data_IF_857727038370
#
_entry.id   IF_857727038370
#
_cell.length_a   1.000
_cell.length_b   1.000
_cell.length_c   1.000
_cell.angle_alpha   90.00
_cell.angle_beta   90.00
_cell.angle_gamma   90.00
#
_symmetry.space_group_name_H-M   'P 1'
#
loop_
_entity.id
_entity.type
_entity.pdbx_description
1 polymer ?
#
# COMPACT_ATOMS: atom_id res chain seq x y z
N UNK A 1 -4.63 -20.72 -27.07
CA UNK A 1 -5.65 -19.62 -26.83
C UNK A 1 -5.86 -19.93 -25.27
N UNK A 2 -5.47 -19.83 -24.71
CA UNK A 2 -5.80 -19.70 -23.06
C UNK A 2 -7.14 -18.58 -23.09
N UNK A 3 -8.29 -19.44 -22.75
CA UNK A 3 -9.88 -18.73 -22.31
C UNK A 3 -9.52 -17.98 -21.89
N UNK A 4 -9.98 -16.69 -21.67
CA UNK A 4 -10.00 -15.01 -20.66
C UNK A 4 -10.56 -16.13 -19.38
N UNK A 5 -10.48 -16.13 -18.08
CA UNK A 5 -10.79 -16.79 -17.34
C UNK A 5 -12.16 -15.86 -17.04
N UNK A 6 -13.61 -15.97 -16.58
CA UNK A 6 -14.28 -15.30 -16.24
C UNK A 6 -13.93 -14.51 -15.15
N UNK A 7 -14.62 -13.19 -14.88
CA UNK A 7 -13.84 -12.52 -13.46
C UNK A 7 -14.27 -13.33 -11.96
N UNK A 8 -15.76 -13.73 -12.41
CA UNK A 8 -15.83 -14.65 -11.06
C UNK A 8 -14.73 -15.75 -10.47
N UNK A 9 -13.87 -15.92 -11.30
CA UNK A 9 -12.51 -17.27 -11.11
C UNK A 9 -11.37 -16.18 -10.45
N UNK A 10 -11.44 -14.80 -10.59
CA UNK A 10 -10.30 -14.12 -10.26
C UNK A 10 -10.70 -13.99 -8.36
N UNK A 11 -12.05 -13.87 -8.21
CA UNK A 11 -12.65 -13.63 -7.47
C UNK A 11 -12.13 -14.83 -5.80
N UNK A 12 -12.44 -16.06 -6.66
CA UNK A 12 -12.24 -17.54 -5.92
C UNK A 12 -10.74 -17.59 -5.94
N UNK A 13 -9.72 -17.55 -6.79
CA UNK A 13 -8.44 -17.50 -6.49
C UNK A 13 -7.55 -16.35 -5.66
N UNK A 14 -8.30 -15.30 -5.35
CA UNK A 14 -7.95 -14.41 -4.33
C UNK A 14 -8.60 -14.98 -2.96
N UNK A 15 -9.58 -15.71 -2.81
CA UNK A 15 -10.08 -16.25 -1.52
C UNK A 15 -9.14 -17.46 -1.33
N UNK A 16 -8.63 -18.65 -2.59
CA UNK A 16 -8.06 -19.19 -2.16
C UNK A 16 -6.47 -18.41 -2.00
N UNK A 17 -6.07 -17.30 -2.39
CA UNK A 17 -4.33 -17.15 -1.84
C UNK A 17 -4.63 -16.27 -0.38
N UNK A 18 -6.09 -15.54 -0.26
CA UNK A 18 -6.38 -15.33 1.32
C UNK A 18 -5.77 -17.04 2.55
N UNK A 19 -6.63 -17.81 2.06
CA UNK A 19 -6.73 -19.35 2.69
C UNK A 19 -5.29 -19.61 2.89
N UNK A 20 -4.63 -19.45 1.65
CA UNK A 20 -3.38 -19.96 2.23
C UNK A 20 -2.34 -19.06 2.31
N UNK A 21 -3.00 -17.75 3.11
CA UNK A 21 -1.57 -17.01 3.89
C UNK A 21 -2.72 -16.24 5.08
N UNK A 22 -3.52 -17.38 5.50
CA UNK A 22 -4.27 -17.19 6.42
C UNK A 22 -3.03 -17.17 7.91
N UNK A 23 -1.88 -17.79 8.13
CA UNK A 23 -1.38 -16.86 9.11
C UNK A 23 -0.93 -15.65 9.26
N UNK A 24 -0.32 -15.63 8.10
CA UNK A 24 -0.14 -13.65 7.98
C UNK A 24 -1.48 -12.71 8.17
N UNK A 25 -2.40 -13.57 7.19
CA UNK A 25 -3.82 -12.64 8.05
C UNK A 25 -3.84 -12.36 9.67
N UNK A 26 -3.95 -13.48 10.36
CA UNK A 26 -3.61 -13.76 11.73
C UNK A 26 -3.26 -12.84 12.43
N UNK A 27 -1.30 -12.40 11.60
CA UNK A 27 -0.31 -11.74 12.02
C UNK A 27 -0.57 -9.94 11.93
N UNK A 28 -1.52 -9.83 10.76
CA UNK A 28 -2.21 -8.36 10.43
C UNK A 28 -2.99 -8.20 11.17
N UNK A 29 -4.03 -8.99 11.54
CA UNK A 29 -5.04 -8.69 12.44
C UNK A 29 -4.56 -8.46 14.14
N UNK A 30 -3.49 -9.40 14.52
CA UNK A 30 -2.78 -9.22 15.97
C UNK A 30 -2.25 -7.45 15.72
N UNK A 31 -1.50 -7.28 14.76
CA UNK A 31 -0.62 -5.91 14.52
C UNK A 31 -2.33 -4.84 14.70
N UNK A 32 -2.67 -5.11 13.75
CA UNK A 32 -3.98 -3.95 14.01
C UNK A 32 -4.79 -4.23 15.40
N UNK A 33 -5.03 -5.10 15.99
CA UNK A 33 -5.76 -4.92 17.16
C UNK A 33 -4.94 -4.63 18.33
N UNK A 34 -3.41 -4.72 18.21
CA UNK A 34 -2.58 -3.56 19.23
C UNK A 34 -2.88 -2.51 19.04
N UNK A 35 -2.40 -1.71 17.60
CA UNK A 35 -3.09 -0.37 17.85
C UNK A 35 -4.28 -0.26 17.57
N UNK A 36 -5.60 -1.25 18.12
CA UNK A 36 -6.87 -0.39 18.51
C UNK A 36 -6.71 0.01 19.67
N UNK A 37 -5.97 -1.32 20.84
CA UNK A 37 -5.80 -0.94 21.78
C UNK A 37 -5.09 -0.03 22.25
N UNK A 38 -4.15 0.23 22.06
CA UNK A 38 -2.87 1.32 21.97
C UNK A 38 -4.26 2.94 21.62
N UNK A 39 -4.55 2.51 20.56
CA UNK A 39 -5.68 3.87 20.12
C UNK A 39 -6.86 4.53 21.50
N UNK A 40 -7.28 3.25 22.00
CA UNK A 40 -8.45 3.46 22.76
C UNK A 40 -7.49 4.30 24.00
N UNK A 41 -6.75 3.96 24.62
CA UNK A 41 -5.88 4.55 25.68
C UNK A 41 -5.02 5.48 25.37
N UNK A 42 -4.44 5.72 24.06
CA UNK A 42 -4.59 7.07 23.78
C UNK A 42 -5.64 8.15 23.76
N UNK A 43 -6.38 7.93 23.17
CA UNK A 43 -7.79 8.33 23.27
C UNK A 43 -8.31 8.88 24.54
N UNK A 44 -8.54 8.00 25.57
CA UNK A 44 -9.18 8.26 26.73
C UNK A 44 -8.18 8.78 27.78
N UNK A 45 -6.42 8.93 27.89
CA UNK A 45 -5.89 9.51 28.02
C UNK A 45 -5.86 10.89 27.73
N UNK A 46 -6.01 10.86 26.66
CA UNK A 46 -6.19 12.73 26.11
C UNK A 46 -7.73 13.47 26.51
N UNK A 47 -8.53 12.46 26.40
CA UNK A 47 -10.28 12.96 26.86
C UNK A 47 -10.06 13.40 28.44
N UNK A 48 -9.42 12.14 29.37
CA UNK A 48 -9.20 12.62 30.76
C UNK A 48 -8.46 14.15 30.93
N UNK A 49 -7.62 13.76 30.01
CA UNK A 49 -6.73 15.31 30.68
C UNK A 49 -7.29 16.63 29.72
N UNK A 50 -7.95 16.52 28.92
CA UNK A 50 -9.04 17.31 28.46
C UNK A 50 -10.23 18.07 29.90
N UNK A 51 -11.13 17.01 30.09
CA UNK A 51 -11.81 17.11 30.59
C UNK A 51 -11.13 18.37 32.25
N UNK A 52 -10.01 17.45 32.72
CA UNK A 52 -9.35 18.16 33.79
C UNK A 52 -8.75 19.79 33.56
N UNK A 53 -8.32 19.93 32.24
CA UNK A 53 -7.33 20.87 31.62
C UNK A 53 -8.82 22.34 31.40
N UNK A 54 -9.93 21.93 31.18
CA UNK A 54 -11.02 22.38 30.89
C UNK A 54 -11.41 23.63 32.23
N UNK A 55 -11.47 22.71 33.08
CA UNK A 55 -11.72 23.53 34.35
C UNK A 55 -10.85 25.05 34.51
N UNK A 56 -9.38 24.46 34.04
CA UNK A 56 -8.23 25.90 34.36
C UNK A 56 -8.25 26.80 32.95
N UNK A 57 -8.75 26.49 31.29
CA UNK A 57 -9.29 27.02 30.59
C UNK A 57 -9.74 26.13 29.24
N UNK A 58 -10.39 26.86 28.76
CA UNK A 58 -11.72 25.77 27.65
C UNK A 58 -10.56 26.51 26.59
N UNK A 59 -9.65 26.88 26.18
CA UNK A 59 -9.07 26.95 25.25
C UNK A 59 -7.80 25.43 25.14
N UNK A 60 -7.25 25.19 26.51
CA UNK A 60 -6.60 24.39 27.13
C UNK A 60 -7.46 22.83 26.46
N UNK A 61 -7.76 22.82 26.87
CA UNK A 61 -9.15 21.47 26.32
C UNK A 61 -9.21 21.20 24.59
N UNK A 62 -8.66 22.25 23.77
CA UNK A 62 -9.46 22.29 22.49
C UNK A 62 -8.06 21.90 22.09
N UNK A 63 -6.76 22.40 22.85
CA UNK A 63 -5.02 22.47 22.20
C UNK A 63 -4.96 20.40 22.42
N UNK A 64 -5.80 20.27 23.28
CA UNK A 64 -5.39 18.42 23.65
C UNK A 64 -6.10 17.78 22.31
N UNK A 65 -7.36 18.01 21.79
CA UNK A 65 -7.77 17.11 20.58
C UNK A 65 -6.75 17.57 19.58
N UNK A 66 -6.06 18.83 19.15
CA UNK A 66 -4.81 18.42 18.42
C UNK A 66 -3.98 17.93 18.68
N UNK A 67 -3.22 17.70 19.87
CA UNK A 67 -2.71 16.77 20.18
C UNK A 67 -3.11 15.43 20.27
N UNK A 68 -4.47 15.06 20.21
CA UNK A 68 -4.79 13.53 20.19
C UNK A 68 -4.80 12.99 18.94
N UNK A 69 -5.16 14.05 17.94
CA UNK A 69 -5.66 13.40 16.76
C UNK A 69 -4.10 13.79 15.69
N UNK A 70 -3.19 14.95 16.16
CA UNK A 70 -2.16 15.58 15.17
C UNK A 70 -1.20 14.83 15.75
N UNK A 71 -0.82 14.45 17.09
CA UNK A 71 0.35 13.22 17.24
C UNK A 71 -0.09 12.18 17.17
N UNK A 72 -1.20 11.65 17.19
CA UNK A 72 -1.81 10.29 16.89
C UNK A 72 -1.53 10.02 15.37
N UNK A 73 -2.07 10.51 14.75
CA UNK A 73 -1.87 10.67 13.27
C UNK A 73 -0.11 10.26 12.71
N UNK A 74 0.49 11.49 13.81
CA UNK A 74 2.16 11.10 13.72
C UNK A 74 2.75 10.09 14.06
N UNK A 75 2.39 9.26 15.24
CA UNK A 75 2.67 8.50 15.52
C UNK A 75 2.08 6.74 14.33
N UNK A 76 1.01 7.28 13.98
CA UNK A 76 0.73 6.21 13.10
C UNK A 76 1.08 6.14 11.98
N UNK A 77 1.52 7.24 10.85
CA UNK A 77 2.55 7.52 9.99
C UNK A 77 3.76 6.81 10.61
N UNK A 78 4.61 7.12 11.43
CA UNK A 78 5.97 6.25 12.24
C UNK A 78 5.47 4.85 11.85
N UNK A 79 4.72 4.47 12.71
CA UNK A 79 4.45 2.93 12.46
C UNK A 79 4.08 2.19 11.32
N UNK A 80 3.53 3.11 10.12
CA UNK A 80 3.84 2.56 8.49
C UNK A 80 4.60 2.47 8.33
N UNK A 81 5.78 3.60 8.68
CA UNK A 81 7.02 3.32 7.96
C UNK A 81 7.63 2.16 7.82
N UNK A 82 7.66 1.83 9.42
CA UNK A 82 8.63 0.57 10.04
C UNK A 82 8.11 -0.73 10.11
N UNK A 83 6.44 -0.47 10.86
CA UNK A 83 5.61 -1.67 10.79
C UNK A 83 4.81 -2.32 9.74
N UNK A 84 4.27 -1.43 9.67
CA UNK A 84 3.23 -1.72 9.31
C UNK A 84 3.64 -2.07 7.48
N UNK A 85 4.22 -1.31 6.84
CA UNK A 85 4.75 -1.47 5.29
C UNK A 85 5.36 -3.06 5.34
N UNK A 86 6.24 -3.31 6.40
CA UNK A 86 6.99 -4.24 6.33
C UNK A 86 5.85 -5.30 6.36
N UNK A 87 5.22 -5.43 7.33
CA UNK A 87 4.29 -6.89 7.47
C UNK A 87 3.47 -6.95 6.11
N UNK A 88 2.79 -5.79 5.53
CA UNK A 88 1.98 -5.29 4.18
C UNK A 88 2.85 -6.32 3.24
N UNK A 89 3.80 -5.50 3.14
CA UNK A 89 5.16 -6.05 1.79
C UNK A 89 5.14 -7.48 1.64
N UNK A 90 6.19 -7.90 3.31
CA UNK A 90 5.88 -9.85 3.20
C UNK A 90 4.70 -10.27 3.15
N UNK A 91 3.42 -9.81 3.46
CA UNK A 91 2.11 -10.11 3.01
C UNK A 91 1.87 -10.50 1.40
N UNK A 92 2.30 -9.47 0.70
CA UNK A 92 2.22 -9.57 -0.51
C UNK A 92 3.53 -10.17 -1.44
N UNK A 93 4.67 -10.46 -0.82
CA UNK A 93 5.59 -11.13 -0.95
C UNK A 93 4.84 -13.16 -1.25
N UNK A 94 4.40 -13.40 0.04
CA UNK A 94 4.24 -14.59 0.02
C UNK A 94 2.69 -14.94 -0.70
N UNK A 95 1.90 -13.81 -0.74
CA UNK A 95 0.72 -13.95 -1.75
C UNK A 95 1.42 -14.55 -3.39
N UNK A 96 2.37 -13.16 -3.85
CA UNK A 96 3.49 -13.93 -4.77
C UNK A 96 3.78 -15.10 -5.18
N UNK A 97 4.45 -15.25 -4.01
CA UNK A 97 5.18 -16.98 -4.09
C UNK A 97 3.90 -17.88 -4.26
N UNK A 98 2.59 -17.85 -3.73
CA UNK A 98 1.56 -18.45 -3.90
C UNK A 98 0.81 -18.75 -5.61
N UNK A 99 1.28 -16.96 -5.87
CA UNK A 99 1.00 -17.06 -7.38
C UNK A 99 1.64 -17.73 -8.26
N UNK A 100 3.00 -18.18 -8.06
CA UNK A 100 4.09 -18.89 -8.67
C UNK A 100 3.75 -19.96 -8.54
N UNK A 101 3.06 -20.77 -7.38
CA UNK A 101 2.44 -22.43 -7.28
C UNK A 101 3.45 -22.67 -6.59
N UNK A 102 4.59 -21.73 -5.84
CA UNK A 102 5.29 -22.15 -4.93
C UNK A 102 5.01 -23.11 -3.08
N UNK A 103 5.72 -23.65 -2.45
CA UNK A 103 5.54 -24.15 -1.29
C UNK A 103 5.41 -22.28 -0.07
N UNK A 104 4.57 -21.99 0.78
CA UNK A 104 4.76 -21.07 1.40
C UNK A 104 4.70 -21.95 2.92
N UNK A 105 5.51 -21.64 3.74
CA UNK A 105 5.42 -21.91 4.76
C UNK A 105 4.16 -21.56 5.35
N UNK A 106 3.30 -22.63 6.28
CA UNK A 106 2.54 -22.76 7.38
C UNK A 106 2.78 -21.80 8.61
N UNK A 107 1.91 -21.44 9.56
CA UNK A 107 2.43 -20.96 11.32
C UNK A 107 3.31 -19.37 11.28
N UNK A 108 3.91 -18.88 12.10
CA UNK A 108 4.74 -17.56 11.86
C UNK A 108 5.70 -17.98 11.17
N UNK A 109 6.32 -18.80 10.64
CA UNK A 109 7.26 -18.86 9.64
C UNK A 109 6.91 -18.08 8.27
N UNK A 110 5.60 -18.20 8.21
CA UNK A 110 5.29 -17.39 7.09
C UNK A 110 5.63 -16.25 6.73
N UNK A 111 5.50 -15.06 8.12
CA UNK A 111 5.83 -14.01 8.10
C UNK A 111 7.50 -13.96 8.02
N UNK A 112 8.34 -14.57 8.50
CA UNK A 112 9.93 -14.43 8.29
C UNK A 112 10.32 -14.68 6.96
N UNK A 113 9.45 -16.06 6.29
CA UNK A 113 9.28 -16.13 4.54
C UNK A 113 9.22 -15.17 3.88
N UNK A 114 7.95 -14.24 3.92
CA UNK A 114 7.41 -13.15 3.38
C UNK A 114 8.69 -12.21 3.55
N UNK A 115 9.17 -11.76 4.73
CA UNK A 115 10.25 -10.57 4.95
C UNK A 115 12.05 -11.02 4.59
N UNK A 116 12.20 -12.08 4.70
CA UNK A 116 13.01 -12.60 3.47
C UNK A 116 13.47 -12.67 1.99
N UNK A 117 12.01 -12.41 1.39
CA UNK A 117 11.78 -12.15 0.10
C UNK A 117 12.08 -10.32 -0.13
N UNK A 118 11.18 -9.97 1.04
CA UNK A 118 11.46 -8.47 0.76
C UNK A 118 13.23 -7.72 1.16
N UNK A 119 13.44 -8.74 1.80
CA UNK A 119 14.73 -8.08 2.14
C UNK A 119 15.71 -8.49 1.37
N UNK A 120 15.53 -9.52 0.25
CA UNK A 120 16.08 -10.18 -0.78
C UNK A 120 16.26 -9.09 -1.89
N UNK A 121 14.89 -8.68 -2.19
CA UNK A 121 14.79 -8.24 -3.77
C UNK A 121 14.90 -6.55 -3.46
N UNK A 122 14.61 -5.46 -1.92
CA UNK A 122 14.44 -4.64 -1.99
C UNK A 122 15.62 -4.51 -1.18
N UNK A 123 17.04 -5.12 -0.65
CA UNK A 123 17.53 -4.08 -0.17
C UNK A 123 17.67 -4.37 1.74
N UNK A 124 16.81 -3.20 2.04
CA UNK A 124 15.81 -2.40 2.85
C UNK A 124 14.36 -1.96 2.70
N UNK A 125 14.14 -1.66 4.00
CA UNK A 125 12.69 -1.11 4.24
C UNK A 125 12.67 0.18 3.36
N UNK A 126 13.51 0.98 3.34
CA UNK A 126 13.26 2.55 2.71
C UNK A 126 13.52 2.12 1.30
N UNK A 127 13.73 1.24 0.98
CA UNK A 127 13.87 1.34 -0.86
C UNK A 127 12.81 0.65 -1.57
N UNK A 128 11.83 -0.54 -0.38
CA UNK A 128 10.65 -1.16 -0.78
C UNK A 128 9.64 0.15 -0.84
N UNK A 129 9.74 1.24 0.01
CA UNK A 129 9.02 2.37 0.77
C UNK A 129 8.91 3.11 -0.20
N UNK A 130 10.31 3.45 -0.87
CA UNK A 130 10.52 4.81 -1.76
C UNK A 130 9.52 4.18 -2.97
N UNK A 131 10.62 3.22 -3.53
CA UNK A 131 9.83 2.47 -4.98
C UNK A 131 8.23 2.34 -4.71
N UNK A 132 7.38 1.98 -3.83
CA UNK A 132 5.70 1.78 -3.69
C UNK A 132 5.68 3.43 -4.06
N UNK A 133 6.49 4.59 -3.17
CA UNK A 133 5.66 6.10 -3.37
C UNK A 133 6.44 6.38 -5.06
N UNK A 134 7.02 5.88 -5.06
CA UNK A 134 6.84 6.44 -6.86
C UNK A 134 6.04 5.84 -7.96
N UNK A 135 5.54 4.26 -7.70
CA UNK A 135 4.54 4.02 -8.11
C UNK A 135 3.72 4.91 -7.97
N UNK A 136 3.00 4.56 -6.53
CA UNK A 136 1.66 5.19 -6.27
C UNK A 136 1.54 7.01 -7.32
N UNK A 137 2.72 7.43 -6.48
CA UNK A 137 2.84 8.83 -7.42
C UNK A 137 2.80 8.97 -9.03
N UNK A 138 3.25 7.44 -9.73
CA UNK A 138 3.18 7.60 -10.82
C UNK A 138 1.90 7.44 -11.67
N UNK A 139 0.61 6.28 -11.05
CA UNK A 139 -0.24 5.81 -10.89
C UNK A 139 -1.53 7.03 -10.42
N UNK A 140 -1.07 7.71 -10.07
CA UNK A 140 -2.27 9.00 -9.71
C UNK A 140 -2.04 10.24 -10.79
N UNK A 141 -0.47 10.20 -11.49
CA UNK A 141 -0.23 11.48 -12.36
C UNK A 141 -1.16 10.91 -13.86
N UNK A 142 -0.55 9.60 -14.21
CA UNK A 142 -1.82 9.06 -14.84
C UNK A 142 -3.05 9.19 -15.34
N UNK A 143 -3.80 8.72 -14.28
CA UNK A 143 -5.04 9.04 -13.58
C UNK A 143 -5.69 10.59 -13.50
N UNK A 144 -5.03 11.22 -13.17
CA UNK A 144 -5.40 13.10 -13.70
C UNK A 144 -5.18 13.19 -14.88
N UNK A 145 -3.91 12.81 -15.70
CA UNK A 145 -3.75 13.29 -16.99
C UNK A 145 -4.56 12.54 -17.84
N UNK A 146 -5.01 11.84 -17.88
CA UNK A 146 -6.18 10.96 -18.80
C UNK A 146 -7.77 11.39 -18.56
N UNK A 147 -8.12 12.22 -17.31
CA UNK A 147 -9.02 12.42 -16.88
C UNK A 147 -9.14 14.44 -17.40
N UNK A 148 -7.66 14.87 -17.02
CA UNK A 148 -8.03 16.49 -17.56
C UNK A 148 -8.20 16.48 -19.37
N UNK A 149 -7.98 15.29 -19.55
CA UNK A 149 -8.47 15.36 -21.26
C UNK A 149 -9.85 15.01 -21.40
N UNK A 150 -10.85 14.99 -20.28
CA UNK A 150 -12.17 14.89 -20.51
C UNK A 150 -13.21 16.26 -20.12
N UNK A 151 -12.35 17.12 -19.83
CA UNK A 151 -12.94 18.55 -18.91
C UNK A 151 -12.92 19.48 -20.02
N UNK A 152 -12.68 19.47 -21.12
CA UNK A 152 -13.35 20.23 -22.31
C UNK A 152 -14.72 19.55 -22.79
N UNK A 153 -14.61 18.78 -22.67
CA UNK A 153 -16.64 18.49 -22.82
C UNK A 153 -17.14 19.04 -21.71
N UNK A 154 -18.51 19.63 -22.59
CA UNK A 154 -19.64 20.74 -21.85
C UNK A 154 -20.15 19.65 -21.03
N UNK A 155 -20.18 19.28 -19.65
CA UNK A 155 -21.00 18.44 -18.61
C UNK A 155 -22.20 19.36 -18.41
N UNK A 156 -23.38 19.44 -17.96
CA UNK A 156 -24.31 19.33 -17.36
C UNK A 156 -23.32 19.47 -15.78
N UNK A 157 -23.85 20.34 -14.87
CA UNK A 157 -23.34 20.75 -13.63
C UNK A 157 -23.29 19.80 -12.48
N UNK A 158 -24.46 19.17 -12.35
CA UNK A 158 -25.00 17.51 -11.77
C UNK A 158 -23.87 16.95 -12.52
N UNK A 159 -23.50 16.00 -13.91
CA UNK A 159 -22.40 15.38 -14.43
C UNK A 159 -21.21 16.18 -14.07
N UNK A 160 -20.75 17.04 -13.86
CA UNK A 160 -19.10 17.42 -13.01
C UNK A 160 -19.11 16.75 -11.53
N UNK A 161 -19.79 16.97 -10.91
CA UNK A 161 -20.01 16.43 -9.61
C UNK A 161 -19.50 15.36 -9.65
N UNK A 162 -20.67 14.37 -10.53
CA UNK A 162 -20.42 12.83 -10.30
C UNK A 162 -19.29 12.65 -10.91
N UNK A 163 -18.88 12.93 -12.28
CA UNK A 163 -16.59 12.95 -12.37
C UNK A 163 -16.04 13.23 -11.32
N UNK A 164 -16.12 13.98 -11.02
CA UNK A 164 -15.48 14.16 -9.22
C UNK A 164 -15.32 13.26 -8.48
N UNK A 165 -16.59 12.99 -8.21
CA UNK A 165 -16.52 11.37 -7.56
C UNK A 165 -16.06 10.35 -8.29
N UNK A 166 -16.28 9.70 -9.26
CA UNK A 166 -15.71 8.96 -9.72
C UNK A 166 -14.26 9.26 -9.45
N UNK A 167 -13.26 10.08 -10.30
CA UNK A 167 -12.65 10.41 -10.21
C UNK A 167 -11.63 10.34 -8.80
N UNK A 168 -12.22 10.51 -7.47
CA UNK A 168 -11.62 10.13 -6.43
C UNK A 168 -11.77 8.74 -6.10
N UNK A 169 -12.47 7.88 -6.69
CA UNK A 169 -13.02 6.59 -6.12
C UNK A 169 -11.69 5.93 -6.73
N UNK A 170 -11.39 6.42 -8.27
CA UNK A 170 -10.20 5.66 -8.86
C UNK A 170 -9.19 6.52 -8.20
N UNK A 171 -9.11 7.45 -8.03
CA UNK A 171 -7.32 7.77 -7.07
C UNK A 171 -6.91 7.00 -5.97
N UNK A 172 -7.88 6.56 -5.21
CA UNK A 172 -7.88 6.11 -4.01
C UNK A 172 -8.02 4.37 -4.54
N UNK A 173 -9.00 4.04 -5.54
CA UNK A 173 -8.23 2.58 -5.62
C UNK A 173 -7.21 1.88 -6.28
N UNK A 174 -5.84 3.06 -6.68
CA UNK A 174 -5.29 3.03 -7.26
C UNK A 174 -3.41 2.24 -6.62
N UNK A 175 -4.46 2.74 -4.80
CA UNK A 175 -3.40 2.21 -3.73
C UNK A 175 -3.34 0.30 -4.02
N UNK A 176 -4.40 0.35 -4.29
CA UNK A 176 -4.33 -1.72 -4.64
C UNK A 176 -4.00 -2.23 -5.93
N UNK A 177 -3.50 -1.06 -7.15
CA UNK A 177 -2.91 -1.62 -8.18
C UNK A 177 -1.28 -1.04 -7.73
N UNK A 178 -0.60 -0.54 -7.31
CA UNK A 178 0.29 0.01 -7.19
C UNK A 178 1.29 -1.25 -5.99
N UNK A 179 0.35 -1.52 -5.40
CA UNK A 179 0.77 -3.12 -4.52
C UNK A 179 0.90 -4.11 -5.15
N UNK A 180 -0.37 -4.37 -6.28
CA UNK A 180 -0.25 -5.36 -7.58
C UNK A 180 1.31 -5.82 -8.17
N UNK A 181 1.30 -4.08 -8.76
CA UNK A 181 2.79 -4.02 -9.18
C UNK A 181 4.26 -4.11 -8.58
N UNK A 182 3.86 -3.86 -7.19
CA UNK A 182 4.89 -4.54 -6.28
C UNK A 182 4.82 -5.66 -6.38
N UNK A 183 4.19 -6.45 -6.27
CA UNK A 183 3.98 -7.81 -6.63
C UNK A 183 4.70 -8.42 -7.67
N UNK A 184 4.58 -7.77 -8.87
CA UNK A 184 4.89 -8.32 -10.12
C UNK A 184 6.48 -7.86 -10.08
N UNK A 185 6.97 -6.84 -9.29
CA UNK A 185 8.36 -6.75 -9.39
C UNK A 185 8.76 -8.05 -8.55
N UNK A 186 8.05 -8.56 -7.35
CA UNK A 186 8.70 -9.26 -6.66
C UNK A 186 8.55 -10.71 -7.53
N UNK A 187 7.97 -11.02 -8.40
CA UNK A 187 7.35 -11.95 -9.26
C UNK A 187 8.77 -12.41 -9.85
N UNK A 188 9.21 -11.44 -10.70
CA UNK A 188 10.02 -11.31 -11.63
C UNK A 188 11.35 -12.02 -11.42
N UNK A 189 11.59 -11.60 -10.38
CA UNK A 189 13.32 -11.90 -9.24
C UNK A 189 14.22 -11.29 -10.06
N UNK A 190 13.94 -10.01 -10.60
CA UNK A 190 15.35 -9.58 -11.17
C UNK A 190 16.23 -8.45 -9.79
N UNK A 191 17.62 -8.77 -9.89
CA UNK A 191 18.29 -8.11 -9.81
C UNK A 191 17.95 -6.67 -9.35
N UNK A 192 17.45 -5.98 -10.25
CA UNK A 192 17.35 -4.69 -10.62
C UNK A 192 16.03 -4.54 -10.54
N UNK A 193 15.31 -4.16 -9.22
CA UNK A 193 13.58 -4.36 -8.54
C UNK A 193 13.20 -2.71 -9.26
N UNK A 194 13.97 -1.96 -9.63
CA UNK A 194 13.49 -0.49 -10.56
C UNK A 194 13.23 -0.48 -11.44
N UNK A 195 13.87 -1.86 -12.45
CA UNK A 195 13.25 -2.41 -13.63
C UNK A 195 12.21 -3.03 -14.15
N UNK A 196 11.95 -3.70 -13.19
CA UNK A 196 10.56 -4.96 -12.61
C UNK A 196 9.81 -3.74 -12.55
N UNK A 197 9.99 -2.59 -11.76
CA UNK A 197 8.68 -1.70 -11.57
C UNK A 197 8.24 -1.08 -12.92
N UNK A 198 9.34 -0.86 -13.39
CA UNK A 198 8.99 0.20 -14.67
C UNK A 198 8.20 -0.88 -15.66
N UNK A 199 8.64 -1.67 -15.44
CA UNK A 199 8.29 -3.12 -16.94
C UNK A 199 6.42 -3.03 -16.04
N UNK A 200 6.21 -3.12 -15.03
CA UNK A 200 4.88 -3.37 -14.14
C UNK A 200 4.50 -2.38 -14.40
N UNK A 201 4.84 -0.88 -14.34
CA UNK A 201 4.07 0.14 -14.58
C UNK A 201 3.55 0.22 -16.31
N UNK A 202 4.32 -0.24 -16.81
CA UNK A 202 3.89 -0.18 -18.63
C UNK A 202 2.72 -1.37 -18.95
N UNK A 203 3.20 -2.24 -18.20
CA UNK A 203 1.94 -3.45 -18.49
C UNK A 203 0.53 -3.20 -17.47
N UNK A 204 0.68 -2.20 -17.12
CA UNK A 204 -0.51 -1.48 -15.79
C UNK A 204 -1.27 -0.80 -16.95
N UNK A 205 -0.62 -0.01 -17.65
CA UNK A 205 -1.17 0.89 -18.81
C UNK A 205 -1.29 0.01 -20.28
N UNK A 206 -0.94 -1.06 -20.62
CA UNK A 206 -1.63 -1.56 -21.57
C UNK A 206 -2.52 -2.41 -21.00
N UNK A 207 -2.70 -2.65 -19.58
CA UNK A 207 -3.83 -3.40 -19.26
C UNK A 207 -4.68 -2.71 -18.36
N UNK A 208 -4.73 -1.45 -18.73
CA UNK A 208 -5.23 -0.67 -17.14
C UNK A 208 -7.16 -0.86 -16.83
N UNK A 209 -7.93 -1.16 -17.74
CA UNK A 209 -9.33 -1.82 -17.74
C UNK A 209 -10.00 -2.26 -16.81
N UNK A 210 -9.97 -3.68 -17.21
CA UNK A 210 -9.90 -4.83 -16.27
C UNK A 210 -9.85 -4.29 -14.45
N UNK A 211 -7.74 -3.95 -14.56
CA UNK A 211 -6.98 -3.71 -13.30
C UNK A 211 -7.86 -2.58 -12.63
N UNK A 212 -8.06 -1.84 -13.25
CA UNK A 212 -8.49 -0.36 -11.98
C UNK A 212 -10.28 -0.76 -12.41
N UNK A 213 -11.19 -1.24 -12.87
CA UNK A 213 -12.32 -2.04 -12.36
C UNK A 213 -12.58 -2.36 -11.46
N UNK A 214 -11.87 -3.69 -11.00
CA UNK A 214 -11.70 -4.37 -10.18
C UNK A 214 -11.05 -3.75 -9.18
N UNK A 215 -10.04 -2.90 -9.07
CA UNK A 215 -9.53 -1.62 -7.95
C UNK A 215 -10.52 -1.33 -7.42
N UNK A 216 -11.10 -0.41 -8.65
CA UNK A 216 -12.52 0.55 -8.12
C UNK A 216 -13.64 -0.05 -7.28
N UNK A 217 -14.12 -1.31 -7.95
CA UNK A 217 -15.43 -2.80 -7.24
C UNK A 217 -14.74 -2.48 -6.12
N UNK A 218 -13.52 -3.10 -5.54
CA UNK A 218 -13.08 -3.95 -4.38
C UNK A 218 -13.31 -2.59 -3.75
N UNK A 219 -12.48 -1.24 -4.10
CA UNK A 219 -12.76 -0.04 -3.20
C UNK A 219 -13.77 0.49 -2.73
N UNK A 220 -15.37 0.04 -3.59
CA UNK A 220 -16.42 0.14 -2.90
C UNK A 220 -17.11 -0.36 -2.28
N UNK A 221 -17.12 -1.65 -2.89
CA UNK A 221 -17.19 -2.83 -1.44
C UNK A 221 -16.47 -2.40 -0.15
N UNK A 222 -15.47 -2.03 0.12
CA UNK A 222 -14.67 -1.79 1.26
C UNK A 222 -15.13 -0.16 1.71
N UNK A 223 -15.67 0.45 0.79
CA UNK A 223 -16.32 1.71 1.58
C UNK A 223 -18.11 0.77 2.29
N UNK A 224 -18.65 0.41 1.36
CA UNK A 224 -19.69 -0.11 1.73
C UNK A 224 -19.71 -1.14 3.11
N UNK A 225 -18.70 -2.42 3.58
CA UNK A 225 -18.15 -2.74 4.70
C UNK A 225 -17.78 -1.67 6.07
N UNK A 226 -16.60 -0.73 5.57
CA UNK A 226 -16.15 0.44 6.46
C UNK A 226 -17.57 1.30 7.24
N UNK A 227 -18.68 1.92 6.21
CA UNK A 227 -19.83 1.86 6.67
C UNK A 227 -20.54 1.45 7.85
N UNK A 228 -20.66 0.11 7.21
CA UNK A 228 -21.75 -0.77 8.83
C UNK A 228 -20.07 -1.23 9.98
N UNK A 229 -18.82 -1.06 9.85
CA UNK A 229 -18.22 -1.02 10.75
C UNK A 229 -18.18 0.29 11.52
N UNK A 230 -18.42 0.85 10.78
CA UNK A 230 -18.48 2.69 11.75
C UNK A 230 -19.53 2.38 12.09
N UNK A 231 -21.22 1.83 11.73
CA UNK A 231 -22.19 2.08 12.36
C UNK A 231 -21.93 0.88 13.64
N UNK A 232 -21.69 0.32 13.52
CA UNK A 232 -21.57 -1.11 14.72
C UNK A 232 -20.99 -0.38 15.68
N UNK A 233 -19.19 0.55 15.39
CA UNK A 233 -18.67 1.08 16.52
C UNK A 233 -19.09 2.73 16.89
N UNK A 234 -20.67 3.04 16.17
CA UNK A 234 -21.08 4.53 16.44
C UNK A 234 -21.56 4.31 17.27
N UNK A 235 -22.80 3.36 17.65
CA UNK A 235 -23.61 2.81 18.41
C UNK A 235 -23.39 2.29 19.75
N UNK A 236 -22.42 1.70 20.26
CA UNK A 236 -21.52 1.95 21.52
C UNK A 236 -20.91 3.42 21.90
N UNK A 237 -20.43 3.86 21.26
CA UNK A 237 -19.84 5.17 21.63
C UNK A 237 -20.98 6.44 21.67
N UNK A 238 -21.98 6.21 21.27
CA UNK A 238 -23.52 6.76 21.15
C UNK A 238 -23.92 6.57 22.48
N UNK A 239 -23.87 5.31 22.75
CA UNK A 239 -24.49 4.95 23.97
C UNK A 239 -23.78 5.12 25.47
N UNK A 240 -22.68 5.07 25.25
CA UNK A 240 -20.86 5.79 26.14
C UNK A 240 -21.05 7.41 26.12
N UNK A 241 -21.63 8.11 25.34
CA UNK A 241 -22.15 9.23 25.21
C UNK A 241 -23.22 10.13 26.04
N UNK A 242 -24.00 9.10 25.99
CA UNK A 242 -25.50 9.02 26.27
C UNK A 242 -25.40 9.01 28.31
N UNK A 243 -24.24 8.26 28.73
CA UNK A 243 -24.19 7.62 30.13
C UNK A 243 -23.37 9.24 30.68
N UNK A 244 -23.14 9.85 29.65
CA UNK A 244 -21.87 10.50 30.24
C UNK A 244 -22.85 11.47 30.84
N UNK A 245 -22.18 13.03 31.98
CA UNK A 245 -22.71 14.10 31.89
C UNK A 245 -23.18 15.14 30.73
N UNK A 246 -24.28 15.92 30.34
CA UNK A 246 -24.63 16.55 29.29
C UNK A 246 -23.44 17.64 29.33
N UNK A 247 -23.02 17.98 27.92
CA UNK A 247 -21.98 18.52 27.39
C UNK A 247 -21.95 20.01 27.57
N UNK A 248 -22.54 20.29 28.92
CA UNK A 248 -22.74 21.81 28.76
C UNK A 248 -21.23 22.40 29.24
N UNK A 249 -20.31 21.52 29.47
CA UNK A 249 -18.71 22.40 29.65
C UNK A 249 -18.22 22.12 28.08
N UNK A 250 -16.99 22.91 28.11
CA UNK A 250 -16.30 22.97 27.16
C UNK A 250 -15.51 20.80 27.27
N UNK A 251 -14.97 20.64 28.50
CA UNK A 251 -14.28 19.84 29.03
C UNK A 251 -15.24 18.59 28.53
N UNK A 252 -16.54 18.38 28.94
CA UNK A 252 -17.41 17.28 27.71
C UNK A 252 -17.51 17.19 26.76
N UNK A 253 -17.62 18.48 26.10
CA UNK A 253 -18.03 18.32 24.77
C UNK A 253 -16.30 18.01 23.75
N UNK A 254 -15.64 17.68 24.44
CA UNK A 254 -14.03 17.10 24.13
C UNK A 254 -14.04 16.07 23.86
N UNK A 255 -14.65 15.21 25.45
CA UNK A 255 -14.56 14.20 25.48
C UNK A 255 -15.86 13.34 24.32
N UNK A 256 -16.81 13.88 24.57
CA UNK A 256 -17.55 13.68 22.86
C UNK A 256 -17.32 13.13 22.08
N UNK A 257 -16.19 14.08 21.44
CA UNK A 257 -15.31 14.21 20.08
C UNK A 257 -14.89 13.40 20.18
N UNK A 258 -14.03 12.85 21.21
CA UNK A 258 -12.73 12.21 21.25
C UNK A 258 -13.20 10.46 21.53
N UNK A 259 -14.19 10.66 22.01
CA UNK A 259 -15.17 8.77 21.60
C UNK A 259 -15.71 8.76 20.33
N UNK A 260 -15.87 9.72 19.87
CA UNK A 260 -16.43 9.49 18.24
C UNK A 260 -15.41 9.16 17.14
N UNK A 261 -13.99 9.96 17.43
CA UNK A 261 -13.08 9.62 16.62
C UNK A 261 -12.34 8.41 16.92
N UNK A 262 -12.69 8.34 18.52
CA UNK A 262 -12.07 6.29 18.58
C UNK A 262 -12.81 6.03 17.70
N UNK A 263 -13.87 5.28 17.84
CA UNK A 263 -15.12 4.83 16.91
C UNK A 263 -14.32 5.02 15.31
N UNK A 264 -14.51 6.08 14.72
CA UNK A 264 -13.76 6.18 13.47
C UNK A 264 -12.84 5.21 13.27
N UNK A 265 -11.82 5.99 13.66
CA UNK A 265 -10.42 5.17 14.13
C UNK A 265 -10.35 3.58 14.28
N UNK A 266 -10.89 3.10 15.16
CA UNK A 266 -11.70 1.65 15.88
C UNK A 266 -12.39 1.20 14.09
N UNK A 267 -13.16 1.86 13.65
CA UNK A 267 -13.90 1.16 12.64
C UNK A 267 -12.63 0.85 11.49
N UNK A 268 -12.15 1.84 11.12
CA UNK A 268 -10.57 1.93 9.68
C UNK A 268 -9.95 0.76 10.76
N UNK A 269 -9.51 0.97 11.65
CA UNK A 269 -8.35 0.02 11.47
C UNK A 269 -9.04 -1.57 11.51
N UNK A 270 -10.61 -1.90 12.16
CA UNK A 270 -11.21 -3.37 11.64
C UNK A 270 -10.96 -3.87 9.86
N UNK A 271 -11.56 -2.08 9.07
CA UNK A 271 -11.54 -2.45 7.74
C UNK A 271 -10.48 -2.88 7.22
N UNK A 272 -8.85 -2.48 7.82
CA UNK A 272 -7.44 -2.36 7.53
C UNK A 272 -7.19 -3.90 7.90
N UNK A 273 -7.84 -4.77 8.62
CA UNK A 273 -7.20 -6.05 9.23
C UNK A 273 -8.18 -6.64 8.58
N UNK A 274 -9.22 -6.70 8.29
CA UNK A 274 -10.24 -7.92 7.54
C UNK A 274 -10.02 -7.68 6.12
N UNK A 275 -10.68 -6.63 5.67
CA UNK A 275 -10.83 -6.28 4.45
C UNK A 275 -9.48 -6.19 3.23
N UNK A 276 -8.88 -5.23 3.76
CA UNK A 276 -7.90 -4.81 3.16
C UNK A 276 -7.09 -5.80 1.89
N UNK A 277 -6.76 -6.88 2.70
CA UNK A 277 -6.22 -8.21 2.47
C UNK A 277 -6.68 -9.04 1.15
N UNK A 278 -8.01 -9.11 1.13
CA UNK A 278 -8.58 -9.46 0.37
C UNK A 278 -8.99 -8.82 -0.90
N UNK A 279 -8.86 -7.04 -0.87
CA UNK A 279 -8.88 -6.14 -1.70
C UNK A 279 -7.74 -6.27 -2.56
N UNK A 280 -6.67 -6.60 -2.27
CA UNK A 280 -5.13 -6.55 -2.50
C UNK A 280 -5.05 -8.23 -3.02
N UNK A 281 -5.43 -9.25 -2.48
CA UNK A 281 -5.46 -10.24 -3.34
C UNK A 281 -6.54 -10.52 -4.31
N UNK A 282 -7.02 -9.81 -4.30
CA UNK A 282 -8.30 -10.05 -5.75
C UNK A 282 -7.64 -8.62 -6.85
N UNK A 283 -7.07 -7.77 -6.48
CA UNK A 283 -6.48 -6.97 -7.52
C UNK A 283 -5.06 -7.43 -8.03
N UNK A 284 -4.57 -8.18 -6.79
CA UNK A 284 -3.14 -8.92 -7.23
C UNK A 284 -3.57 -10.04 -8.28
N UNK A 285 -4.64 -10.94 -8.08
CA UNK A 285 -4.82 -12.08 -9.07
C UNK A 285 -5.09 -11.49 -10.50
N UNK A 286 -6.14 -10.66 -10.68
CA UNK A 286 -6.62 -10.00 -11.79
C UNK A 286 -5.70 -9.37 -12.55
N UNK A 287 -4.60 -8.41 -11.64
CA UNK A 287 -3.30 -7.81 -12.51
C UNK A 287 -2.49 -9.00 -12.68
N UNK A 288 -1.99 -10.02 -12.37
CA UNK A 288 -1.23 -10.97 -12.87
C UNK A 288 -1.56 -11.65 -13.78
N UNK A 289 -3.55 -12.30 -13.63
CA UNK A 289 -3.35 -12.76 -14.75
C UNK A 289 -3.71 -11.62 -16.39
N UNK A 290 -4.43 -10.48 -16.42
CA UNK A 290 -4.51 -9.85 -17.35
C UNK A 290 -2.78 -9.62 -17.95
N UNK A 291 -1.97 -9.39 -17.70
CA UNK A 291 -0.61 -9.41 -17.96
C UNK A 291 0.01 -10.39 -18.69
N UNK A 292 -0.70 -11.60 -18.25
CA UNK A 292 0.26 -13.04 -18.99
C UNK A 292 0.10 -12.62 -20.17
N UNK A 293 1.77 -13.22 -20.53
CA UNK A 293 2.30 -13.54 -21.91
C UNK A 293 2.06 -12.14 -22.63
N UNK A 294 2.10 -10.97 -21.98
CA UNK A 294 2.34 -9.34 -22.56
C UNK A 294 3.79 -9.15 -22.25
N UNK A 295 4.55 -8.36 -22.95
CA UNK A 295 6.06 -7.66 -22.98
C UNK A 295 5.24 -6.31 -22.99
N UNK A 296 6.16 -5.82 -21.97
CA UNK A 296 6.24 -3.62 -22.31
C UNK A 296 6.30 -3.04 -23.63
N UNK A 297 5.53 -2.81 -23.48
CA UNK A 297 5.51 -1.90 -25.29
C UNK A 297 6.32 -0.38 -25.11
N UNK A 298 7.71 -0.32 -25.82
CA UNK A 298 8.14 0.56 -25.77
C UNK A 298 7.40 1.72 -25.66
N UNK A 299 6.92 1.87 -26.86
CA UNK A 299 5.78 3.45 -26.99
C UNK A 299 5.34 3.64 -25.55
N UNK A 300 4.03 2.54 -25.18
CA UNK A 300 3.83 3.14 -23.64
C UNK A 300 4.61 3.64 -22.64
N UNK A 301 6.01 2.86 -22.26
CA UNK A 301 7.16 3.41 -21.84
C UNK A 301 7.63 4.53 -21.70
N UNK A 302 7.82 5.59 -22.77
CA UNK A 302 7.93 7.06 -23.58
C UNK A 302 7.24 7.46 -23.56
N UNK A 303 5.89 7.37 -23.61
CA UNK A 303 3.96 7.82 -23.27
C UNK A 303 4.60 8.45 -21.55
N UNK A 304 4.62 7.16 -20.63
CA UNK A 304 4.31 7.00 -19.45
C UNK A 304 5.30 7.88 -19.03
N UNK A 305 6.79 8.05 -19.28
CA UNK A 305 7.71 9.45 -19.00
C UNK A 305 7.00 10.45 -19.35
N UNK A 306 6.54 10.49 -20.48
CA UNK A 306 5.98 11.96 -20.89
C UNK A 306 5.23 12.47 -19.67
N UNK A 307 4.33 11.70 -19.17
CA UNK A 307 3.15 12.15 -18.28
C UNK A 307 3.29 11.80 -16.72
N UNK A 308 4.23 11.14 -16.15
CA UNK A 308 4.74 11.10 -14.73
C UNK A 308 6.37 11.59 -14.44
N UNK A 309 6.80 12.54 -13.88
CA UNK A 309 8.17 12.43 -13.40
C UNK A 309 8.34 11.51 -12.25
N UNK A 310 7.84 10.92 -11.41
CA UNK A 310 7.93 9.89 -11.05
C UNK A 310 8.02 8.58 -11.49
N UNK A 311 7.64 8.45 -12.85
CA UNK A 311 8.07 7.30 -14.02
C UNK A 311 9.54 7.96 -14.57
N UNK A 312 9.86 8.52 -14.51
CA UNK A 312 11.34 9.22 -15.13
C UNK A 312 12.07 8.79 -14.41
N UNK A 313 11.64 9.14 -12.66
CA UNK A 313 12.62 8.72 -11.88
C UNK A 313 12.69 7.25 -11.45
N UNK A 314 12.01 6.06 -11.94
CA UNK A 314 12.36 5.00 -11.76
C UNK A 314 13.15 4.45 -12.98
N UNK A 315 12.33 5.26 -14.10
CA UNK A 315 13.57 4.57 -15.08
C UNK A 315 14.58 5.33 -14.94
N UNK A 316 15.46 6.44 -14.52
CA UNK A 316 16.74 6.63 -14.22
C UNK A 316 17.79 5.75 -13.44
N UNK A 317 16.85 5.49 -12.49
CA UNK A 317 17.35 4.37 -11.34
C UNK A 317 17.53 2.86 -11.97
N UNK A 318 16.22 2.69 -12.89
CA UNK A 318 16.37 1.41 -13.37
C UNK A 318 17.99 1.44 -14.26
N UNK A 319 18.34 1.98 -15.06
CA UNK A 319 19.06 2.46 -15.87
C UNK A 319 20.78 2.66 -15.05
N UNK A 320 20.92 3.47 -13.81
CA UNK A 320 21.73 3.42 -13.12
C UNK A 320 22.14 2.50 -12.33
N UNK A 321 21.18 1.74 -11.98
CA UNK A 321 21.59 0.19 -11.27
C UNK A 321 22.23 -0.56 -12.20
N UNK A 322 22.15 -0.85 -13.41
CA UNK A 322 23.01 -1.07 -14.63
C UNK A 322 24.30 -0.95 -15.02
N UNK A 323 24.41 0.29 -14.45
CA UNK A 323 25.86 1.00 -14.66
C UNK A 323 26.92 1.19 -13.65
N UNK A 324 26.05 0.39 -12.14
CA UNK A 324 26.56 -0.50 -11.62
C UNK A 324 27.44 -1.71 -10.87
N UNK A 325 26.93 -2.07 -12.29
CA UNK A 325 27.66 -3.92 -12.29
C UNK A 325 29.61 -3.19 -12.24
N UNK A 326 29.99 -3.73 -11.46
CA UNK A 326 31.37 -3.79 -11.93
C UNK A 326 31.43 -4.65 -12.97
N UNK A 327 31.91 -3.72 -14.15
CA UNK A 327 33.26 -4.46 -15.15
C UNK A 327 34.16 -4.71 -14.45
N UNK A 328 34.61 -5.98 -13.80
CA UNK A 328 35.72 -6.02 -13.66
C UNK A 328 36.54 -5.81 -14.36
N UNK A 329 37.36 -4.73 -14.04
CA UNK A 329 38.76 -3.88 -14.97
C UNK A 329 39.38 -5.36 -14.94
N UNK A 330 39.68 -5.96 -15.52
CA UNK A 330 40.89 -6.67 -16.51
C UNK A 330 41.63 -5.87 -16.23
N UNK A 331 42.38 -5.78 -15.26
CA UNK A 331 43.91 -4.88 -15.16
C UNK A 331 44.68 -6.00 -16.35
N UNK A 332 45.31 -5.32 -17.20
CA UNK A 332 46.57 -6.32 -17.77
C UNK A 332 46.87 -6.91 -17.15
N UNK A 333 47.00 -8.27 -17.79
CA UNK A 333 47.96 -8.77 -17.19
C UNK A 333 49.13 -8.77 -17.08
N UNK A 334 50.02 -8.57 -16.31
CA UNK A 334 51.39 -7.79 -16.10
C UNK A 334 52.18 -9.32 -16.61
N UNK A 335 53.05 -8.68 -17.51
CA UNK A 335 54.10 -10.39 -18.47
C UNK A 335 55.12 -10.58 -17.26
N UNK A 336 54.94 -12.11 -17.12
CA UNK A 336 55.94 -12.89 -16.19
C UNK A 336 57.50 -12.01 -16.49
N UNK A 337 58.20 -11.87 -15.84
CA UNK A 337 59.56 -11.58 -15.52
C UNK A 337 60.49 -12.84 -16.38
N UNK A 338 60.74 -12.50 -17.36
CA UNK A 338 61.48 -13.39 -18.45
C UNK A 338 62.43 -14.05 -16.83
N UNK A 339 62.81 -15.45 -17.08
CA UNK A 339 63.60 -16.83 -16.81
C UNK A 339 65.02 -16.74 -17.65
N UNK A 340 65.35 -15.67 -17.51
CA UNK A 340 67.10 -15.78 -17.73
C UNK A 340 67.91 -16.36 -17.06
N UNK A 341 68.11 -17.60 -17.42
CA UNK A 341 68.74 -18.63 -16.67
C UNK A 341 70.24 -18.29 -16.59
N UNK A 342 70.94 -18.48 -15.34
CA UNK A 342 72.33 -18.22 -15.52
C UNK A 342 72.88 -19.92 -15.12
N UNK A 343 73.01 -20.51 -15.80
CA UNK A 343 74.28 -21.63 -15.93
C UNK A 343 75.28 -20.73 -14.40
N UNK A 344 75.95 -21.14 -13.57
CA UNK A 344 76.11 -22.45 -12.86
C UNK A 344 76.74 -22.33 -12.11
N UNK A 345 77.55 -23.46 -10.96
CA UNK A 345 78.11 -24.22 -9.70
C UNK A 345 77.54 -23.05 -8.40
#
# INVERSE_FOLDING_TARGET
MQAKAPQQSYAKQAVSLITATLPMLGVNMAVYAAFFVASVIWFAFWAGLSFLFAKISPAIAYVCIFFAVGAGAGLVRFAKRYILYMVKGAHIAAMTEKLKGRHVPGGLAQLSYGRSIIEKHFKDVSMLFGLDMLINGTLKMISRRVINITSWIPLPDGAKSFVRILIEILNRSLSYVDEAILSYAIYREEDNVWNSARHGIVLYGQCYKPILITAAKVYLIGKVFFIGLLTMFLLPAAAIIYLLPDSASTGMIVVHILILVSALFAARLVELALFEPFALAYTMVTYHAEIAGKVPDPAWDQRLQGMSDSFKKIVERAGSAVSKSPVAQLAPAQSPPGNGGNTGL
#
